data_IF_711873837212
#
_entry.id   IF_711873837212
#
_cell.length_a   1.000
_cell.length_b   1.000
_cell.length_c   1.000
_cell.angle_alpha   90.00
_cell.angle_beta   90.00
_cell.angle_gamma   90.00
#
_symmetry.space_group_name_H-M   'P 1'
#
loop_
_entity.id
_entity.type
_entity.pdbx_description
1 polymer ?
#
# COMPACT_ATOMS: atom_id res chain seq x y z
N UNK A 1 -18.41 -20.87 -19.09
CA UNK A 1 -18.05 -19.27 -19.75
C UNK A 1 -17.10 -19.11 -19.52
N UNK A 2 -15.85 -18.97 -20.61
CA UNK A 2 -14.46 -18.67 -19.92
C UNK A 2 -14.23 -17.01 -19.56
N UNK A 3 -14.44 -16.63 -18.17
CA UNK A 3 -13.66 -15.45 -17.89
C UNK A 3 -12.64 -15.69 -17.80
N UNK A 4 -11.67 -15.32 -18.73
CA UNK A 4 -10.27 -14.99 -18.50
C UNK A 4 -10.36 -13.32 -18.05
N UNK A 5 -9.68 -13.25 -16.77
CA UNK A 5 -9.74 -12.18 -15.85
C UNK A 5 -8.27 -10.71 -17.12
N UNK A 6 -9.03 -9.24 -16.66
CA UNK A 6 -7.83 -8.71 -17.02
C UNK A 6 -6.91 -8.17 -16.11
N UNK A 7 -5.97 -8.27 -16.21
CA UNK A 7 -4.73 -8.19 -14.71
C UNK A 7 -4.30 -6.89 -15.27
N UNK A 8 -4.08 -5.86 -13.88
CA UNK A 8 -3.14 -4.93 -13.95
C UNK A 8 -4.01 -3.43 -14.63
N UNK A 9 -4.28 -2.51 -13.85
CA UNK A 9 -3.98 -1.33 -14.68
C UNK A 9 -3.32 -0.39 -14.21
N UNK A 10 -2.87 0.40 -14.88
CA UNK A 10 -2.17 1.71 -14.95
C UNK A 10 -2.42 2.72 -14.98
N UNK A 11 -2.21 3.81 -14.21
CA UNK A 11 -2.57 5.50 -14.97
C UNK A 11 -1.02 5.41 -16.00
N UNK A 12 -1.17 5.82 -16.91
CA UNK A 12 -0.97 6.95 -17.91
C UNK A 12 -0.16 8.28 -17.87
N UNK A 13 1.26 8.10 -17.24
CA UNK A 13 2.27 9.38 -17.26
C UNK A 13 2.37 9.78 -18.48
N UNK A 14 1.46 10.75 -18.99
CA UNK A 14 2.51 11.54 -20.72
C UNK A 14 3.99 11.72 -20.78
N UNK A 15 4.37 11.44 -19.56
CA UNK A 15 5.80 12.02 -20.07
C UNK A 15 7.24 11.43 -18.95
N UNK A 16 7.26 10.23 -19.10
CA UNK A 16 7.79 9.46 -18.26
C UNK A 16 9.30 8.46 -19.52
N UNK A 17 10.60 8.72 -19.32
CA UNK A 17 11.28 8.38 -19.72
C UNK A 17 11.88 7.14 -18.58
N UNK A 18 12.80 6.43 -18.82
CA UNK A 18 13.29 5.52 -17.63
C UNK A 18 14.62 5.66 -17.76
N UNK A 19 15.40 6.06 -16.11
CA UNK A 19 16.51 6.08 -16.45
C UNK A 19 17.34 4.86 -15.14
N UNK A 20 17.72 4.01 -15.04
CA UNK A 20 17.90 3.30 -14.11
C UNK A 20 19.63 3.40 -13.43
N UNK A 21 20.08 2.70 -12.54
CA UNK A 21 21.28 2.75 -11.59
C UNK A 21 20.91 2.62 -9.94
N UNK A 22 21.46 1.64 -8.98
CA UNK A 22 22.43 1.06 -9.14
C UNK A 22 22.87 0.95 -7.42
N UNK A 23 23.47 0.01 -7.19
CA UNK A 23 23.54 -0.67 -5.72
C UNK A 23 24.61 -0.44 -5.21
N UNK A 24 24.69 -0.41 -3.48
CA UNK A 24 25.29 -0.66 -2.79
C UNK A 24 24.62 -0.97 -1.72
N UNK A 25 25.13 -2.10 -0.98
CA UNK A 25 25.37 -2.65 0.36
C UNK A 25 26.22 -1.97 1.28
N UNK A 26 26.26 -1.98 2.72
CA UNK A 26 27.42 -1.92 3.56
C UNK A 26 26.51 -2.31 4.94
N UNK A 27 27.18 -3.01 5.62
CA UNK A 27 27.23 -3.70 6.91
C UNK A 27 27.77 -2.76 8.45
N UNK A 28 27.41 -2.92 9.42
CA UNK A 28 28.85 -2.66 10.84
C UNK A 28 28.39 -3.86 11.86
N UNK A 29 29.24 -3.87 12.67
CA UNK A 29 29.31 -5.03 13.52
C UNK A 29 29.74 -4.42 14.53
N UNK A 30 29.57 -5.48 15.92
CA UNK A 30 30.32 -5.15 17.18
C UNK A 30 29.37 -4.79 18.52
N UNK A 31 29.08 -4.60 19.47
CA UNK A 31 29.53 -5.85 20.39
C UNK A 31 29.10 -5.63 21.95
N UNK A 32 29.01 -6.23 22.33
CA UNK A 32 29.50 -6.60 23.87
C UNK A 32 28.48 -6.45 25.34
N UNK A 33 28.40 -7.04 26.34
CA UNK A 33 28.17 -7.20 27.46
C UNK A 33 27.08 -7.59 28.63
N UNK A 34 27.10 -8.43 29.29
CA UNK A 34 26.70 -9.01 30.43
C UNK A 34 25.65 -7.73 31.51
N UNK A 35 24.42 -8.44 31.74
CA UNK A 35 24.27 -8.56 33.42
C UNK A 35 23.94 -9.26 33.59
N UNK A 36 24.35 -10.31 34.42
CA UNK A 36 23.55 -11.58 35.23
C UNK A 36 22.67 -10.82 36.50
N UNK A 37 21.82 -11.26 36.86
CA UNK A 37 21.37 -10.80 38.53
C UNK A 37 20.00 -10.54 38.58
N UNK A 38 19.15 -11.31 38.80
CA UNK A 38 17.66 -11.31 39.68
C UNK A 38 17.15 -12.93 39.43
N UNK A 39 17.15 -13.40 39.77
CA UNK A 39 16.99 -15.04 39.87
C UNK A 39 16.77 -14.86 41.56
N UNK A 40 15.74 -14.50 42.45
CA UNK A 40 14.83 -15.35 43.60
C UNK A 40 13.74 -14.49 44.11
N UNK A 41 13.45 -13.34 43.73
CA UNK A 41 12.24 -12.83 44.38
C UNK A 41 10.87 -12.51 43.85
N UNK A 42 10.49 -13.40 42.72
CA UNK A 42 9.15 -13.29 41.77
C UNK A 42 8.74 -14.96 42.08
N UNK A 43 8.88 -15.89 42.80
CA UNK A 43 8.49 -17.26 42.30
C UNK A 43 7.19 -17.63 43.14
N UNK A 44 6.89 -16.60 44.13
CA UNK A 44 5.69 -16.62 45.26
C UNK A 44 4.72 -15.93 45.05
N UNK A 45 4.80 -15.14 43.92
CA UNK A 45 3.35 -14.17 43.39
C UNK A 45 2.70 -14.95 42.38
N UNK A 46 3.76 -16.00 41.78
CA UNK A 46 2.58 -16.58 40.34
C UNK A 46 1.71 -17.86 40.46
N UNK A 47 1.67 -18.22 41.58
CA UNK A 47 0.98 -19.48 42.08
C UNK A 47 -0.57 -18.85 42.54
N UNK A 48 -0.77 -17.74 42.52
CA UNK A 48 -2.22 -17.62 43.39
C UNK A 48 -2.99 -16.37 42.26
N UNK A 49 -2.30 -16.06 41.50
CA UNK A 49 -3.26 -15.07 40.13
C UNK A 49 -3.79 -16.04 39.02
N UNK A 50 -3.08 -17.68 38.57
CA UNK A 50 -3.54 -18.19 37.45
C UNK A 50 -5.09 -19.08 37.85
N UNK A 51 -5.60 -18.77 38.66
CA UNK A 51 -7.01 -19.50 38.68
C UNK A 51 -8.18 -18.93 37.96
N UNK A 52 -7.98 -17.20 37.77
CA UNK A 52 -9.49 -17.09 36.97
C UNK A 52 -9.22 -16.11 35.65
N UNK A 53 -8.45 -16.96 34.66
CA UNK A 53 -8.42 -16.56 33.38
C UNK A 53 -9.19 -17.76 32.83
N UNK A 54 -10.18 -17.60 31.86
CA UNK A 54 -11.05 -18.14 30.84
C UNK A 54 -10.02 -19.13 29.91
N UNK A 55 -10.03 -20.03 29.41
CA UNK A 55 -9.70 -20.88 28.69
C UNK A 55 -9.97 -20.52 27.16
N UNK A 56 -9.72 -19.37 26.81
CA UNK A 56 -10.24 -19.00 25.10
C UNK A 56 -8.80 -19.26 25.28
N UNK A 57 -8.54 -20.12 24.13
CA UNK A 57 -7.11 -20.69 23.27
C UNK A 57 -6.88 -18.88 22.57
N UNK A 58 -5.94 -18.01 22.94
CA UNK A 58 -5.47 -16.64 22.23
C UNK A 58 -4.30 -17.56 20.97
N UNK A 59 -5.33 -18.06 20.25
CA UNK A 59 -4.68 -17.95 18.60
C UNK A 59 -3.96 -16.76 18.54
N UNK A 60 -2.12 -16.70 18.67
CA UNK A 60 -1.46 -16.03 18.35
C UNK A 60 -1.66 -15.92 16.70
N UNK A 61 -2.44 -15.09 16.39
CA UNK A 61 -2.28 -14.32 14.78
C UNK A 61 -0.74 -13.87 15.23
N UNK A 62 0.33 -14.65 14.00
CA UNK A 62 1.34 -13.88 13.66
C UNK A 62 1.03 -12.35 13.04
N UNK A 63 1.68 -11.49 13.54
CA UNK A 63 1.24 -10.11 12.94
C UNK A 63 2.38 -10.23 11.91
N UNK A 64 1.97 -9.31 10.79
CA UNK A 64 2.81 -9.60 9.35
C UNK A 64 3.96 -8.47 9.45
N UNK A 65 4.92 -9.07 9.56
CA UNK A 65 5.91 -8.15 9.54
C UNK A 65 6.15 -6.75 9.06
N UNK A 66 5.75 -5.88 10.48
CA UNK A 66 5.56 -3.94 9.57
C UNK A 66 6.75 -3.67 8.95
N UNK A 67 6.69 -3.53 7.88
CA UNK A 67 7.21 -2.90 6.58
C UNK A 67 7.49 -1.40 7.54
N UNK A 68 9.10 -1.24 7.48
CA UNK A 68 8.82 0.04 8.33
C UNK A 68 9.64 1.12 6.78
N UNK A 69 8.95 2.39 6.63
CA UNK A 69 8.91 2.83 5.38
C UNK A 69 10.31 3.96 5.93
N UNK A 70 11.19 4.44 5.43
CA UNK A 70 11.92 5.64 5.10
C UNK A 70 11.57 6.41 6.04
N UNK A 71 11.78 7.67 6.39
CA UNK A 71 11.66 9.04 6.56
C UNK A 71 11.25 9.81 5.11
N UNK A 72 10.11 10.83 4.95
CA UNK A 72 9.63 11.53 4.03
C UNK A 72 10.97 12.32 4.05
N UNK A 73 10.86 12.09 2.22
CA UNK A 73 12.06 13.28 1.50
C UNK A 73 11.75 14.76 2.06
N UNK A 74 12.74 16.03 1.96
CA UNK A 74 12.73 16.90 2.01
C UNK A 74 11.41 17.56 1.50
N UNK A 75 10.67 18.58 1.56
CA UNK A 75 9.55 19.04 1.20
C UNK A 75 9.44 19.61 -0.22
N UNK A 76 11.00 20.20 -0.05
CA UNK A 76 11.53 21.35 -1.39
C UNK A 76 11.27 20.09 -2.91
N UNK A 77 11.49 18.72 -2.11
CA UNK A 77 11.84 17.56 -3.61
C UNK A 77 10.45 17.30 -3.94
N UNK A 78 9.67 17.98 -4.20
CA UNK A 78 8.38 17.71 -4.39
C UNK A 78 8.31 16.40 -5.47
N UNK A 79 8.30 16.19 -6.55
CA UNK A 79 8.83 14.82 -6.72
C UNK A 79 9.26 13.87 -6.68
N UNK A 80 9.95 13.60 -5.52
CA UNK A 80 10.37 12.46 -4.57
C UNK A 80 9.60 12.40 -3.65
N UNK A 81 8.90 13.40 -3.05
CA UNK A 81 8.05 13.36 -2.09
C UNK A 81 6.39 12.79 -2.73
N UNK A 82 6.29 13.01 -3.96
CA UNK A 82 4.97 12.68 -4.80
C UNK A 82 5.43 10.64 -4.97
N UNK A 83 6.53 10.43 -5.39
CA UNK A 83 6.94 9.01 -5.41
C UNK A 83 7.16 8.25 -4.02
N UNK A 84 7.52 9.00 -3.37
CA UNK A 84 7.60 8.73 -1.42
C UNK A 84 5.87 7.98 -1.02
N UNK A 85 5.51 9.38 -1.27
CA UNK A 85 3.37 8.99 -0.89
C UNK A 85 3.01 7.69 -1.72
N UNK A 86 3.25 7.41 -3.09
CA UNK A 86 2.68 6.63 -4.11
C UNK A 86 3.21 5.23 -3.30
N UNK A 87 4.63 4.83 -3.36
CA UNK A 87 5.34 3.90 -2.72
C UNK A 87 5.17 3.47 -1.28
N UNK A 88 5.09 4.45 -0.74
CA UNK A 88 4.88 3.74 0.78
C UNK A 88 3.08 3.61 1.33
N UNK A 89 2.31 4.03 0.11
CA UNK A 89 1.01 4.00 0.44
C UNK A 89 0.23 2.56 -0.02
N UNK A 90 -0.44 1.53 0.63
CA UNK A 90 -1.15 0.39 0.21
C UNK A 90 -2.37 0.67 -0.56
N UNK A 91 -2.95 1.82 -0.48
CA UNK A 91 -4.50 2.07 -1.39
C UNK A 91 -4.66 3.67 -1.31
N UNK A 92 -5.84 3.96 -2.19
CA UNK A 92 -5.98 5.15 -2.79
C UNK A 92 -7.33 5.52 -2.48
N UNK A 93 -7.53 6.84 -2.64
CA UNK A 93 -9.14 7.19 -3.20
C UNK A 93 -8.77 7.29 -4.59
N UNK A 94 -9.99 6.37 -5.67
CA UNK A 94 -10.10 6.70 -6.55
C UNK A 94 -11.73 7.70 -7.13
N UNK A 95 -11.51 9.11 -8.00
CA UNK A 95 -13.08 9.42 -8.63
C UNK A 95 -13.20 9.18 -9.87
N UNK A 96 -14.26 8.72 -10.37
CA UNK A 96 -14.47 8.18 -11.45
C UNK A 96 -15.86 9.02 -11.95
N UNK A 97 -16.18 8.91 -12.97
CA UNK A 97 -17.37 9.51 -13.33
C UNK A 97 -18.45 8.20 -13.22
N UNK A 98 -19.35 8.24 -12.52
CA UNK A 98 -20.48 7.20 -12.03
C UNK A 98 -21.01 6.85 -13.37
N UNK A 99 -21.79 5.58 -14.13
CA UNK A 99 -22.49 5.34 -14.89
C UNK A 99 -23.72 4.69 -14.68
N UNK A 100 -23.75 4.37 -13.27
CA UNK A 100 -24.70 3.85 -11.84
C UNK A 100 -26.25 4.60 -12.72
N UNK A 101 -27.26 4.17 -12.61
CA UNK A 101 -28.37 4.87 -13.09
C UNK A 101 -29.03 6.13 -12.11
N UNK A 102 -28.65 5.64 -11.13
CA UNK A 102 -29.24 6.48 -10.15
C UNK A 102 -28.52 7.97 -9.51
N UNK A 103 -27.24 7.46 -10.48
CA UNK A 103 -26.14 9.07 -10.01
C UNK A 103 -25.46 9.11 -11.40
N UNK A 104 -26.14 8.63 -12.62
CA UNK A 104 -24.91 9.13 -14.00
C UNK A 104 -24.65 10.21 -13.89
N UNK A 105 -23.18 10.58 -14.33
CA UNK A 105 -22.35 11.36 -14.81
C UNK A 105 -21.71 12.10 -12.94
N UNK A 106 -22.23 11.71 -11.89
CA UNK A 106 -21.86 12.23 -10.58
C UNK A 106 -20.18 11.81 -10.70
N UNK A 107 -19.75 12.40 -9.84
CA UNK A 107 -18.06 12.06 -9.15
C UNK A 107 -18.10 11.13 -8.52
N UNK A 108 -17.85 10.05 -8.75
CA UNK A 108 -17.85 8.83 -7.22
C UNK A 108 -16.64 8.32 -6.99
N UNK A 109 -16.60 8.68 -5.58
CA UNK A 109 -15.08 8.13 -4.98
C UNK A 109 -15.17 6.37 -4.28
N UNK A 110 -14.36 5.91 -4.51
CA UNK A 110 -14.40 4.61 -3.87
C UNK A 110 -13.00 4.53 -3.35
N UNK A 111 -12.59 3.14 -2.52
CA UNK A 111 -11.19 2.63 -2.06
C UNK A 111 -10.84 1.60 -2.77
N UNK A 112 -9.25 2.01 -3.59
CA UNK A 112 -8.94 0.41 -3.77
C UNK A 112 -7.15 0.30 -3.41
N UNK A 113 -7.20 -0.92 -3.47
CA UNK A 113 -5.72 -1.27 -3.20
C UNK A 113 -4.99 -1.02 -4.03
N UNK A 114 -3.49 -0.40 -4.01
CA UNK A 114 -2.83 0.00 -5.39
C UNK A 114 -0.84 -0.72 -4.75
N UNK A 115 0.12 -0.85 -5.81
CA UNK A 115 1.38 -0.56 -5.62
C UNK A 115 2.11 -0.04 -6.63
N UNK A 116 2.86 0.29 -6.15
CA UNK A 116 3.79 0.76 -7.77
C UNK A 116 5.51 -0.06 -7.70
N UNK A 117 5.10 -1.24 -7.16
CA UNK A 117 6.10 -2.40 -6.99
C UNK A 117 6.36 -2.65 -5.38
N UNK A 118 7.74 -3.34 -5.77
CA UNK A 118 7.37 -4.82 -4.14
C UNK A 118 8.46 -3.73 -3.30
N UNK A 119 8.55 -3.66 -1.94
CA UNK A 119 8.90 -2.81 -1.10
C UNK A 119 10.35 -2.66 -1.07
N UNK A 120 11.40 -2.89 -1.85
CA UNK A 120 12.67 -2.96 -2.23
C UNK A 120 12.54 -2.17 -3.34
N UNK A 121 11.51 -2.08 -4.23
CA UNK A 121 11.89 -1.42 -5.57
C UNK A 121 10.63 -0.46 -6.10
N UNK A 122 10.43 0.68 -5.98
CA UNK A 122 9.74 1.64 -6.37
C UNK A 122 9.42 2.00 -8.21
N UNK A 123 8.60 1.53 -9.26
CA UNK A 123 8.91 1.77 -10.63
C UNK A 123 7.78 3.65 -10.40
N UNK A 124 7.53 4.01 -9.68
CA UNK A 124 6.21 4.97 -9.81
C UNK A 124 5.29 4.66 -10.44
N UNK A 125 5.04 3.65 -11.46
CA UNK A 125 3.57 3.59 -11.76
C UNK A 125 2.39 2.84 -10.78
N UNK A 126 1.59 3.57 -10.48
CA UNK A 126 0.44 2.93 -9.34
C UNK A 126 -0.20 1.77 -10.31
N UNK A 127 0.25 0.23 -9.82
CA UNK A 127 -0.74 -1.05 -10.19
C UNK A 127 -1.79 -1.12 -9.26
N UNK A 128 -3.06 -1.34 -9.97
CA UNK A 128 -4.40 -2.36 -8.95
C UNK A 128 -5.01 -3.51 -9.69
N UNK A 129 -5.33 -3.85 -9.25
CA UNK A 129 -6.23 -5.34 -9.32
C UNK A 129 -7.44 -4.92 -9.08
N UNK A 130 -8.58 -4.99 -10.26
CA UNK A 130 -9.45 -4.69 -10.42
C UNK A 130 -10.57 -5.87 -10.91
N UNK A 131 -11.51 -6.24 -10.27
CA UNK A 131 -12.69 -6.91 -10.88
C UNK A 131 -13.62 -6.29 -11.83
N UNK A 132 -14.05 -7.01 -12.95
CA UNK A 132 -14.97 -6.54 -13.59
C UNK A 132 -16.72 -6.24 -12.83
N UNK A 133 -16.66 -6.58 -12.13
CA UNK A 133 -17.91 -6.40 -11.06
C UNK A 133 -17.60 -5.33 -9.91
N UNK A 134 -16.74 -5.00 -9.91
CA UNK A 134 -16.98 -3.54 -8.99
C UNK A 134 -17.28 -2.11 -9.95
N UNK A 135 -18.07 -1.03 -9.07
CA UNK A 135 -18.64 0.15 -9.84
C UNK A 135 -17.46 0.93 -10.57
N UNK A 136 -16.24 0.65 -9.61
CA UNK A 136 -14.99 1.78 -10.85
C UNK A 136 -14.88 1.08 -12.15
N UNK A 137 -14.92 -0.48 -11.80
CA UNK A 137 -14.87 -0.97 -13.06
C UNK A 137 -15.54 -0.47 -14.47
N UNK A 138 -17.01 -0.32 -13.95
CA UNK A 138 -17.72 -0.08 -14.70
C UNK A 138 -18.04 0.93 -15.80
N UNK A 139 -17.28 2.04 -14.12
CA UNK A 139 -16.95 3.40 -14.41
C UNK A 139 -15.98 3.58 -15.53
N UNK A 140 -14.70 2.80 -14.96
CA UNK A 140 -13.79 2.79 -16.43
C UNK A 140 -13.98 2.16 -17.65
N UNK A 141 -14.68 1.46 -17.69
CA UNK A 141 -14.76 0.58 -19.06
C UNK A 141 -15.97 1.83 -20.45
N UNK A 142 -16.23 3.04 -19.25
CA UNK A 142 -17.10 3.88 -20.16
C UNK A 142 -16.27 5.41 -20.64
N UNK A 143 -15.52 5.85 -19.17
CA UNK A 143 -14.69 6.66 -19.17
C UNK A 143 -13.32 6.40 -18.41
N UNK A 144 -11.87 6.53 -18.97
CA UNK A 144 -10.94 5.53 -18.29
C UNK A 144 -10.28 7.34 -17.27
N UNK A 145 -10.90 8.04 -17.52
CA UNK A 145 -10.16 9.15 -16.56
C UNK A 145 -10.25 8.71 -15.40
N UNK A 146 -9.51 9.38 -14.16
CA UNK A 146 -9.56 9.46 -13.31
C UNK A 146 -8.30 9.97 -12.45
N UNK A 147 -9.17 10.58 -10.97
CA UNK A 147 -8.15 11.06 -10.20
C UNK A 147 -7.84 10.13 -9.17
N UNK A 148 -6.80 9.62 -8.29
CA UNK A 148 -6.20 9.21 -7.20
C UNK A 148 -5.95 10.33 -6.48
N UNK A 149 -6.18 9.96 -4.65
CA UNK A 149 -6.10 11.01 -3.86
C UNK A 149 -4.92 9.87 -2.85
N UNK A 150 -3.76 10.22 -2.47
CA UNK A 150 -2.78 9.23 -1.33
C UNK A 150 -2.18 10.43 -0.14
N UNK A 151 -2.16 9.94 0.65
CA UNK A 151 -1.32 11.24 1.51
C UNK A 151 -0.58 10.39 2.80
N UNK A 152 -0.12 10.91 3.46
CA UNK A 152 0.80 10.07 4.45
C UNK A 152 0.05 10.33 6.01
N UNK A 153 -0.88 10.48 5.73
CA UNK A 153 -2.58 10.12 7.07
C UNK A 153 -2.37 8.94 7.07
N UNK A 154 -2.13 8.34 6.01
CA UNK A 154 -2.70 6.59 5.41
C UNK A 154 -1.56 5.37 6.71
N UNK A 155 -0.54 6.37 6.43
CA UNK A 155 0.81 5.52 7.29
C UNK A 155 0.37 6.31 8.92
N UNK A 156 1.23 5.96 10.17
CA UNK A 156 1.50 6.40 11.17
C UNK A 156 1.95 7.72 11.26
N UNK A 157 2.62 8.30 10.24
CA UNK A 157 3.63 9.44 10.25
C UNK A 157 3.07 10.88 10.79
N UNK A 158 1.67 11.09 10.41
CA UNK A 158 1.03 12.63 10.62
C UNK A 158 1.33 12.09 11.86
N UNK A 159 0.24 11.08 12.75
CA UNK A 159 -0.30 10.81 13.69
C UNK A 159 0.74 11.38 14.58
N UNK A 160 2.23 10.46 14.57
CA UNK A 160 3.57 10.74 15.38
C UNK A 160 3.86 12.07 15.79
N UNK A 161 3.58 12.90 14.82
CA UNK A 161 3.63 13.90 14.42
C UNK A 161 3.22 15.23 14.50
N UNK A 162 1.88 14.82 15.52
CA UNK A 162 0.61 16.12 16.03
C UNK A 162 0.54 16.72 14.61
N UNK A 163 0.34 16.02 13.32
CA UNK A 163 -0.10 16.89 12.17
C UNK A 163 -1.52 16.09 12.07
N UNK A 164 -2.65 17.56 11.74
CA UNK A 164 -3.83 17.23 11.43
C UNK A 164 -3.88 16.86 9.53
N UNK A 165 -4.72 15.61 9.35
CA UNK A 165 -4.54 15.13 7.82
C UNK A 165 -4.77 16.69 6.96
N UNK A 166 -5.08 17.59 6.88
CA UNK A 166 -5.43 18.66 6.49
C UNK A 166 -4.27 19.39 6.49
N UNK A 167 -3.18 19.56 7.36
CA UNK A 167 -2.29 20.46 7.59
C UNK A 167 -1.23 20.05 6.21
N UNK A 168 -0.43 21.04 5.92
CA UNK A 168 0.67 20.83 4.76
C UNK A 168 1.48 20.06 5.03
N UNK A 169 1.94 19.98 6.32
CA UNK A 169 2.65 19.15 6.75
C UNK A 169 2.69 17.54 7.10
N UNK A 170 1.56 17.44 6.60
CA UNK A 170 1.22 16.07 6.25
C UNK A 170 0.50 15.75 4.85
N UNK A 171 1.68 15.60 3.83
CA UNK A 171 1.44 15.51 2.70
C UNK A 171 0.49 14.82 1.82
N UNK A 172 0.23 14.78 0.55
CA UNK A 172 -1.02 14.05 -0.12
C UNK A 172 -0.48 14.47 -1.40
N UNK A 173 -0.48 13.38 -2.28
CA UNK A 173 -0.73 13.66 -3.40
C UNK A 173 -1.75 13.27 -4.75
N UNK A 174 -2.14 14.17 -5.10
CA UNK A 174 -3.29 14.04 -6.50
C UNK A 174 -2.41 13.36 -7.52
N UNK A 175 -3.36 12.02 -8.00
CA UNK A 175 -2.53 11.76 -9.30
C UNK A 175 -3.97 11.79 -10.31
N UNK A 176 -3.64 12.37 -11.54
CA UNK A 176 -5.00 12.60 -12.68
C UNK A 176 -4.42 12.09 -14.00
N UNK A 177 -5.52 11.28 -14.50
CA UNK A 177 -4.76 10.86 -15.46
C UNK A 177 -5.75 9.89 -16.13
N UNK A 178 -5.47 8.54 -16.74
CA UNK A 178 -6.45 7.50 -17.66
C UNK A 178 -6.02 6.30 -17.14
N UNK A 179 -6.74 5.21 -16.30
CA UNK A 179 -6.65 4.04 -15.79
C UNK A 179 -6.85 3.38 -17.51
N UNK A 180 -5.60 2.45 -17.53
CA UNK A 180 -5.17 1.92 -19.05
C UNK A 180 -5.30 -0.18 -18.11
N UNK A 181 -5.87 -0.82 -19.27
CA UNK A 181 -5.11 -2.68 -18.95
C UNK A 181 -3.92 -2.85 -19.22
N UNK A 182 -3.38 -3.28 -18.36
CA UNK A 182 -2.04 -3.90 -18.71
C UNK A 182 -2.53 -4.74 -19.73
N UNK A 183 -1.34 -5.40 -20.72
CA UNK A 183 -1.61 -6.25 -21.70
C UNK A 183 -1.49 -7.37 -21.36
N UNK A 184 -2.13 -8.25 -21.32
CA UNK A 184 -1.68 -9.76 -21.28
C UNK A 184 -0.46 -10.55 -22.02
N UNK A 185 -0.23 -10.96 -21.34
CA UNK A 185 1.02 -12.16 -21.29
C UNK A 185 2.51 -10.98 -21.89
N UNK A 186 2.50 -9.83 -21.08
CA UNK A 186 3.34 -9.18 -21.12
C UNK A 186 4.13 -9.34 -20.23
N UNK A 187 5.63 -8.67 -20.33
CA UNK A 187 6.36 -8.70 -18.94
C UNK A 187 5.84 -7.69 -18.15
N UNK A 188 4.86 -6.50 -18.47
CA UNK A 188 4.29 -5.76 -17.42
C UNK A 188 3.80 -5.96 -16.51
N UNK A 189 2.71 -7.39 -17.20
CA UNK A 189 1.58 -8.11 -16.48
C UNK A 189 2.76 -8.85 -15.54
N UNK A 190 3.48 -9.50 -15.12
CA UNK A 190 4.27 -10.22 -15.03
C UNK A 190 5.05 -8.99 -13.62
N UNK A 191 5.40 -7.99 -13.78
CA UNK A 191 5.84 -7.10 -12.85
C UNK A 191 4.22 -6.62 -12.14
N UNK A 192 3.35 -6.31 -12.76
CA UNK A 192 2.42 -5.72 -11.66
C UNK A 192 1.52 -6.51 -10.87
N UNK A 193 1.39 -7.98 -11.21
CA UNK A 193 1.12 -9.01 -10.22
C UNK A 193 2.22 -8.96 -9.42
N UNK A 194 3.38 -9.00 -9.05
CA UNK A 194 4.81 -8.93 -8.35
C UNK A 194 4.57 -8.20 -7.46
N UNK A 195 4.35 -6.52 -8.08
CA UNK A 195 3.91 -5.36 -6.98
C UNK A 195 2.73 -5.23 -6.49
N UNK A 196 1.52 -5.93 -6.64
CA UNK A 196 0.36 -6.16 -6.23
C UNK A 196 0.63 -6.65 -5.36
N UNK A 197 0.83 -8.15 -5.63
CA UNK A 197 1.08 -9.69 -4.83
C UNK A 197 1.53 -9.62 -3.49
N UNK A 198 2.95 -9.08 -4.07
CA UNK A 198 3.68 -8.46 -2.71
C UNK A 198 3.13 -7.88 -1.52
N UNK A 199 2.67 -6.65 -2.33
CA UNK A 199 1.68 -6.18 -1.19
C UNK A 199 0.78 -6.53 -0.48
N UNK A 200 -0.35 -6.70 -1.45
CA UNK A 200 -1.42 -7.66 -0.79
C UNK A 200 -1.51 -8.95 -1.12
N UNK A 201 -0.76 -9.83 -0.03
CA UNK A 201 -0.84 -11.15 -0.43
C UNK A 201 -2.48 -11.97 -0.54
N UNK A 202 -3.50 -11.05 0.14
CA UNK A 202 -4.42 -11.66 -0.32
C UNK A 202 -5.05 -11.54 -1.33
N UNK A 203 -4.54 -11.26 -1.70
CA UNK A 203 -5.25 -10.76 -3.73
C UNK A 203 -4.77 -12.55 -4.58
N UNK A 204 -3.66 -12.80 -4.20
CA UNK A 204 -3.19 -14.00 -4.38
C UNK A 204 -4.30 -15.63 -4.68
N UNK A 205 -5.54 -15.01 -3.84
CA UNK A 205 -6.64 -16.05 -3.53
C UNK A 205 -7.88 -15.21 -4.27
N UNK A 206 -7.74 -14.45 -4.40
CA UNK A 206 -9.02 -13.59 -4.67
C UNK A 206 -9.35 -14.30 -6.21
N UNK A 207 -10.99 -14.94 -6.36
CA UNK A 207 -11.57 -15.35 -7.13
C UNK A 207 -11.61 -14.48 -8.47
N UNK A 208 -11.11 -15.49 -9.74
CA UNK A 208 -10.49 -15.14 -10.88
C UNK A 208 -11.87 -15.21 -12.02
#
# INVERSE_FOLDING_TARGET
MNKKEDIGYRILDPDSRPKGISMRMTGCHFAFICLLGTLCIAALAFTVYQSHLPHGGFCLRAVPPQVSWPDPPPHDQVAMMARYIVHTSDWASIATYSVSPRIEGFPFANILSLSDGPVEYSSGIPYMYLTPMDLTSHDLEKDPRVSLSLSEAQSDYCRKHNYDPMSPLCARVLLTGKIVKVEKDSEEEGFARNAVFSRHPEMKDWPA
#
